data_IF_891127508274
#
_entry.id   IF_891127508274
#
_cell.length_a   1.000
_cell.length_b   1.000
_cell.length_c   1.000
_cell.angle_alpha   90.00
_cell.angle_beta   90.00
_cell.angle_gamma   90.00
#
_symmetry.space_group_name_H-M   'P 1'
#
loop_
_entity.id
_entity.type
_entity.pdbx_description
1 polymer ?
#
# COMPACT_ATOMS: atom_id res chain seq x y z
N UNK A 1 -7.34 16.62 -2.17
CA UNK A 1 -6.47 16.46 -1.14
C UNK A 1 -6.98 15.57 -0.70
N UNK A 2 -7.08 14.04 -0.87
CA UNK A 2 -7.39 12.63 -0.01
C UNK A 2 -6.53 13.07 1.51
N UNK A 3 -7.50 13.33 2.55
CA UNK A 3 -6.55 13.85 4.02
C UNK A 3 -6.47 12.33 4.44
N UNK A 4 -5.30 12.13 4.39
CA UNK A 4 -4.83 10.40 4.77
C UNK A 4 -4.23 10.77 6.70
N UNK A 5 -4.12 11.82 6.93
CA UNK A 5 -4.34 12.56 8.04
C UNK A 5 -5.66 11.57 9.13
N UNK A 6 -6.75 11.33 8.55
CA UNK A 6 -7.86 10.83 9.39
C UNK A 6 -7.93 9.40 9.82
N UNK A 7 -7.59 9.14 8.47
CA UNK A 7 -7.44 7.23 8.54
C UNK A 7 -6.13 6.48 9.54
N UNK A 8 -5.15 7.81 9.77
CA UNK A 8 -3.79 6.60 10.81
C UNK A 8 -3.82 7.55 12.08
N UNK A 9 -4.78 7.55 13.02
CA UNK A 9 -4.59 7.80 14.24
C UNK A 9 -3.89 7.23 15.27
N UNK A 10 -3.12 5.86 14.39
CA UNK A 10 -2.56 5.29 15.52
C UNK A 10 -1.21 5.65 15.62
N UNK A 11 -0.19 6.28 16.62
CA UNK A 11 1.10 6.98 16.65
C UNK A 11 2.02 5.25 16.10
N UNK A 12 2.55 5.67 15.40
CA UNK A 12 3.99 5.08 14.94
C UNK A 12 3.63 4.76 13.20
N UNK A 13 2.26 5.33 12.86
CA UNK A 13 1.93 5.11 11.03
C UNK A 13 2.51 6.43 10.89
N UNK A 14 2.40 7.19 11.25
CA UNK A 14 3.35 8.28 10.85
C UNK A 14 4.56 8.47 10.32
N UNK A 15 5.36 8.23 11.04
CA UNK A 15 6.94 8.06 10.96
C UNK A 15 7.11 7.41 9.72
N UNK A 16 6.43 6.20 9.84
CA UNK A 16 6.49 5.43 8.46
C UNK A 16 6.16 6.24 7.42
N UNK A 17 5.25 6.97 7.14
CA UNK A 17 4.68 7.64 6.06
C UNK A 17 5.41 8.72 5.41
N UNK A 18 5.75 9.60 6.47
CA UNK A 18 7.26 10.48 6.66
C UNK A 18 8.30 10.34 6.11
N UNK A 19 8.83 8.63 6.32
CA UNK A 19 10.22 8.51 5.98
C UNK A 19 10.16 7.80 4.41
N UNK A 20 8.81 7.32 4.34
CA UNK A 20 8.28 7.24 2.97
C UNK A 20 8.30 8.05 1.80
N UNK A 21 7.53 9.13 2.64
CA UNK A 21 6.89 9.93 1.31
C UNK A 21 8.69 11.02 1.57
N UNK A 22 9.91 11.05 1.76
CA UNK A 22 10.68 11.21 1.41
C UNK A 22 12.08 10.91 0.25
N UNK A 23 11.25 9.45 0.19
CA UNK A 23 11.48 8.88 -0.89
C UNK A 23 10.64 9.08 -2.63
N UNK A 24 10.24 10.30 -2.60
CA UNK A 24 9.04 9.98 -4.07
C UNK A 24 8.34 9.23 -4.19
N UNK A 25 8.02 8.50 -3.50
CA UNK A 25 7.14 7.68 -3.66
C UNK A 25 6.16 7.70 -3.30
N UNK A 26 4.55 7.80 -4.61
CA UNK A 26 3.68 8.18 -4.57
C UNK A 26 2.52 7.91 -2.98
N UNK A 27 1.91 8.96 -2.34
CA UNK A 27 1.05 8.77 -1.16
C UNK A 27 0.43 7.14 -1.41
N UNK A 28 -0.24 7.12 -2.58
CA UNK A 28 -1.48 5.57 -2.72
C UNK A 28 -0.67 4.85 -2.40
N UNK A 29 1.01 4.35 -2.92
CA UNK A 29 1.62 3.42 -3.08
C UNK A 29 1.89 2.90 -1.53
N UNK A 30 2.66 4.03 -1.21
CA UNK A 30 2.88 3.79 0.72
C UNK A 30 2.04 3.17 0.88
N UNK A 31 0.49 4.02 1.06
CA UNK A 31 -0.80 3.49 1.72
C UNK A 31 -1.23 2.10 1.32
N UNK A 32 -0.49 1.61 0.01
CA UNK A 32 -0.55 0.04 -0.15
C UNK A 32 0.31 -0.92 0.30
N UNK A 33 1.35 -0.07 0.45
CA UNK A 33 2.29 -1.58 1.30
C UNK A 33 1.86 -1.17 2.90
N UNK A 34 1.40 0.05 3.81
CA UNK A 34 0.78 -0.11 4.71
C UNK A 34 0.07 -1.40 4.76
N UNK A 35 -1.11 -1.08 3.98
CA UNK A 35 -2.21 -2.00 3.71
C UNK A 35 -2.43 -3.59 3.99
N UNK A 36 -1.27 -3.68 3.18
CA UNK A 36 -0.32 -4.84 2.94
C UNK A 36 -0.27 -5.44 3.99
N UNK A 37 0.85 -4.78 4.62
CA UNK A 37 1.13 -5.28 6.11
C UNK A 37 0.37 -5.49 7.15
N UNK A 38 -0.96 -4.65 7.46
CA UNK A 38 -2.17 -4.51 8.31
C UNK A 38 -2.81 -5.83 7.90
N UNK A 39 -3.10 -6.17 6.16
CA UNK A 39 -3.56 -7.71 6.11
C UNK A 39 -4.79 -6.05 6.03
N UNK A 40 -5.39 -4.86 5.41
CA UNK A 40 -6.59 -4.21 5.05
C UNK A 40 -6.94 -4.96 3.99
N UNK A 41 -7.73 -5.81 3.59
CA UNK A 41 -8.24 -6.43 1.92
C UNK A 41 -9.05 -4.85 2.00
N UNK A 42 -10.24 -4.37 2.42
CA UNK A 42 -10.92 -3.29 1.91
C UNK A 42 -10.08 -2.04 1.83
N UNK A 43 -9.27 -1.62 2.06
CA UNK A 43 -8.18 -0.38 1.97
C UNK A 43 -6.78 -1.42 0.68
N UNK A 44 -6.53 -2.20 1.14
CA UNK A 44 -6.11 -2.77 -0.64
C UNK A 44 -6.92 -2.74 -2.17
N UNK A 45 -7.80 -3.00 -2.06
CA UNK A 45 -8.78 -2.74 -3.31
C UNK A 45 -9.18 -1.45 -3.45
N UNK A 46 -9.43 -0.89 -2.05
CA UNK A 46 -9.35 1.11 -2.52
C UNK A 46 -8.37 1.39 -3.25
N UNK A 47 -7.17 1.21 -2.61
CA UNK A 47 -6.05 1.74 -3.08
C UNK A 47 -5.39 1.23 -4.33
N UNK A 48 -5.76 -0.01 -4.90
CA UNK A 48 -5.36 -0.69 -6.42
C UNK A 48 -6.54 0.14 -7.30
N UNK A 49 -7.85 0.25 -6.93
CA UNK A 49 -8.83 1.13 -7.78
C UNK A 49 -8.34 2.19 -8.17
N UNK A 50 -7.96 3.09 -7.12
CA UNK A 50 -6.82 4.29 -7.25
C UNK A 50 -5.63 4.07 -7.91
N UNK A 51 -5.29 3.24 -8.24
CA UNK A 51 -4.13 3.24 -8.99
C UNK A 51 -2.95 3.06 -8.80
N UNK A 52 -2.90 2.53 -7.13
CA UNK A 52 -2.00 2.46 -6.64
C UNK A 52 -0.86 0.91 -6.96
N UNK A 53 0.35 1.04 -7.17
CA UNK A 53 1.31 0.67 -7.85
C UNK A 53 2.02 -0.77 -6.80
N UNK A 54 1.37 -1.84 -6.67
CA UNK A 54 2.40 -2.56 -5.92
C UNK A 54 4.32 -3.33 -6.08
N UNK A 55 4.45 -2.54 -7.22
CA UNK A 55 5.83 -2.81 -8.12
C UNK A 55 6.76 -1.89 -7.41
N UNK A 56 6.50 -0.73 -6.68
CA UNK A 56 7.25 0.15 -6.24
C UNK A 56 7.92 -0.06 -5.01
N UNK A 57 9.34 0.22 -4.57
CA UNK A 57 10.28 -0.27 -3.95
C UNK A 57 10.32 0.70 -2.95
N UNK A 58 10.08 0.53 -1.59
CA UNK A 58 10.91 1.77 -0.40
C UNK A 58 11.69 1.40 -0.50
N UNK A 59 12.70 2.17 0.84
CA UNK A 59 14.15 2.12 0.80
C UNK A 59 14.89 0.46 1.46
N UNK A 60 13.86 0.37 1.62
CA UNK A 60 14.71 -1.31 2.06
C UNK A 60 14.54 -2.42 0.73
N UNK A 61 14.30 -1.64 0.02
CA UNK A 61 13.75 -2.85 -1.28
C UNK A 61 12.46 -3.27 -1.22
N UNK A 62 11.70 -3.07 -0.69
CA UNK A 62 10.22 -3.69 -0.45
C UNK A 62 9.84 -2.96 -1.17
N UNK A 63 8.50 -3.98 -1.75
CA UNK A 63 7.37 -3.90 -2.59
C UNK A 63 6.01 -4.26 -1.64
N UNK A 64 5.28 -3.44 -1.90
CA UNK A 64 3.68 -4.13 -1.08
C UNK A 64 3.08 -5.65 -1.27
N UNK A 65 4.00 -5.74 -2.08
CA UNK A 65 4.13 -7.60 -1.63
C UNK A 65 4.88 -8.25 -0.78
N UNK A 66 6.57 -7.80 -0.55
CA UNK A 66 7.16 -8.26 -0.12
C UNK A 66 6.53 -7.34 1.76
N UNK A 67 5.82 -6.98 1.69
CA UNK A 67 4.91 -6.73 3.04
C UNK A 67 4.05 -7.11 3.34
N UNK A 68 3.31 -7.69 2.71
CA UNK A 68 2.23 -8.63 2.74
C UNK A 68 2.40 -9.42 4.19
N UNK A 69 1.22 -9.07 4.71
CA UNK A 69 0.99 -9.90 6.38
C UNK A 69 1.04 -11.64 5.75
N UNK A 70 0.13 -12.12 5.02
CA UNK A 70 0.23 -13.42 4.51
C UNK A 70 0.27 -13.64 2.63
N UNK A 71 0.08 -14.99 2.82
CA UNK A 71 0.12 -15.50 0.97
C UNK A 71 -1.26 -15.08 0.47
N UNK A 72 -2.66 -14.68 1.45
CA UNK A 72 -3.38 -14.22 0.87
C UNK A 72 -3.81 -12.85 0.35
N UNK A 73 -3.05 -12.53 1.19
CA UNK A 73 -2.93 -10.50 1.00
C UNK A 73 -1.95 -10.43 -0.52
N UNK A 74 -1.17 -11.32 -0.42
CA UNK A 74 -0.18 -11.34 -1.81
C UNK A 74 -0.88 -11.91 -3.01
N UNK A 75 -2.03 -12.72 -2.23
CA UNK A 75 -2.79 -13.32 -3.54
C UNK A 75 -3.38 -12.15 -4.54
N UNK A 76 -4.39 -11.45 -3.09
CA UNK A 76 -5.24 -10.07 -3.63
C UNK A 76 -4.53 -9.28 -4.57
N UNK A 77 -3.57 -8.83 -4.07
CA UNK A 77 -2.70 -7.54 -4.50
C UNK A 77 -2.48 -8.34 -5.98
N UNK A 78 -1.75 -9.46 -6.36
CA UNK A 78 -1.35 -10.08 -7.61
C UNK A 78 -2.97 -9.99 -8.77
N UNK A 79 -3.64 -11.03 -8.29
CA UNK A 79 -5.24 -11.06 -8.46
C UNK A 79 -6.06 -9.55 -9.58
N UNK A 80 -5.27 -8.63 -8.93
CA UNK A 80 -6.04 -7.61 -9.21
C UNK A 80 -5.29 -7.03 -10.74
N UNK A 81 -4.16 -7.37 -10.49
CA UNK A 81 -4.12 -7.03 -11.85
C UNK A 81 -4.53 -7.72 -13.44
N UNK A 82 -5.03 -8.76 -12.89
CA UNK A 82 -5.81 -9.91 -14.27
C UNK A 82 -7.40 -9.19 -14.45
N UNK A 83 -8.51 -8.27 -13.38
CA UNK A 83 -8.99 -7.86 -13.73
C UNK A 83 -8.92 -6.38 -14.86
N UNK A 84 -8.00 -5.48 -14.90
CA UNK A 84 -8.01 -4.65 -16.02
C UNK A 84 -7.47 -4.85 -17.12
N UNK A 85 -7.39 -5.90 -17.95
CA UNK A 85 -7.16 -5.91 -19.12
C UNK A 85 -8.12 -6.96 -19.66
N UNK A 86 -9.63 -6.51 -19.80
CA UNK A 86 -10.67 -6.54 -20.12
C UNK A 86 -11.33 -5.25 -21.07
#
# INVERSE_FOLDING_TARGET
YYNYMGMLAVEGTYDKLEALLQQNIHPVDILLMMAASEGDKPKIEELLRAGASYTVKNADGKTALDLAVDEEIRELILGFSTVQAS
#
